data_IF_666780541415
#
_entry.id   IF_666780541415
#
_cell.length_a   1.000
_cell.length_b   1.000
_cell.length_c   1.000
_cell.angle_alpha   90.00
_cell.angle_beta   90.00
_cell.angle_gamma   90.00
#
_symmetry.space_group_name_H-M   'P 1'
#
loop_
_entity.id
_entity.type
_entity.pdbx_description
1 polymer ?
#
# COMPACT_ATOMS: atom_id res chain seq x y z
N UNK A 1 18.98 -7.94 10.80
CA UNK A 1 18.11 -7.00 10.33
C UNK A 1 18.47 -7.25 8.82
N UNK A 2 19.75 -6.61 8.48
CA UNK A 2 20.25 -6.34 6.46
C UNK A 2 19.85 -7.51 6.07
N UNK A 3 20.45 -8.70 6.14
CA UNK A 3 20.73 -10.45 5.88
C UNK A 3 18.84 -10.87 5.69
N UNK A 4 17.82 -10.45 6.71
CA UNK A 4 16.49 -10.43 6.61
C UNK A 4 15.88 -9.70 5.60
N UNK A 5 16.18 -8.63 5.68
CA UNK A 5 16.18 -7.29 4.55
C UNK A 5 15.79 -7.87 3.30
N UNK A 6 17.16 -8.42 2.89
CA UNK A 6 17.53 -8.63 1.38
C UNK A 6 16.95 -9.95 1.46
N UNK A 7 16.32 -11.01 2.16
CA UNK A 7 15.87 -11.96 2.09
C UNK A 7 14.55 -12.17 1.67
N UNK A 8 13.71 -10.89 2.62
CA UNK A 8 12.68 -10.59 2.56
C UNK A 8 11.71 -10.06 1.07
N UNK A 9 12.72 -9.06 0.75
CA UNK A 9 12.70 -8.50 -0.59
C UNK A 9 12.93 -9.32 -1.75
N UNK A 10 13.57 -10.72 -1.60
CA UNK A 10 13.86 -11.80 -2.58
C UNK A 10 12.58 -12.59 -2.71
N UNK A 11 11.97 -12.77 -1.24
CA UNK A 11 10.89 -13.54 -0.79
C UNK A 11 9.65 -13.14 -1.61
N UNK A 12 9.67 -11.52 -1.52
CA UNK A 12 8.80 -10.86 -2.26
C UNK A 12 8.51 -10.88 -3.47
N UNK A 13 9.89 -10.93 -4.14
CA UNK A 13 10.34 -10.94 -6.00
C UNK A 13 9.63 -12.73 -6.42
N UNK A 14 9.95 -13.60 -5.36
CA UNK A 14 9.47 -14.76 -5.58
C UNK A 14 8.11 -15.35 -5.79
N UNK A 15 7.63 -15.15 -4.69
CA UNK A 15 5.61 -15.30 -4.44
C UNK A 15 5.20 -14.41 -5.17
N UNK A 16 5.08 -13.17 -5.62
CA UNK A 16 4.61 -11.86 -5.64
C UNK A 16 4.12 -10.86 -5.06
N UNK A 17 3.94 -9.61 -5.05
CA UNK A 17 4.20 -8.86 -4.16
C UNK A 17 2.94 -8.69 -2.99
N UNK A 18 1.67 -9.04 -3.90
CA UNK A 18 0.50 -8.93 -3.64
C UNK A 18 0.06 -10.65 -2.24
N UNK A 19 0.86 -11.49 -2.75
CA UNK A 19 0.58 -12.52 -1.49
C UNK A 19 1.45 -12.50 -0.46
N UNK A 20 2.64 -11.34 -0.64
CA UNK A 20 3.72 -11.48 0.26
C UNK A 20 3.05 -10.25 1.17
N UNK A 21 2.46 -9.21 0.59
CA UNK A 21 1.67 -8.26 1.84
C UNK A 21 0.22 -9.29 2.71
N UNK A 22 -0.79 -9.87 1.82
CA UNK A 22 -0.97 -10.74 2.61
C UNK A 22 -0.46 -11.28 3.56
N UNK A 23 0.17 -12.70 3.28
CA UNK A 23 1.17 -13.01 4.68
C UNK A 23 1.74 -11.86 5.43
N UNK A 24 2.28 -11.16 5.72
CA UNK A 24 1.62 -9.75 6.28
C UNK A 24 0.57 -10.01 7.18
N UNK A 25 -0.37 -9.92 6.61
CA UNK A 25 -1.68 -9.55 7.30
C UNK A 25 -2.41 -11.14 7.86
N UNK A 26 -1.51 -12.31 8.02
CA UNK A 26 -2.05 -13.01 8.83
C UNK A 26 -1.10 -13.07 10.41
N UNK A 27 0.22 -12.44 9.52
CA UNK A 27 1.19 -12.53 11.30
C UNK A 27 0.50 -11.10 12.01
N UNK A 28 -0.05 -10.62 11.38
CA UNK A 28 -0.38 -9.11 12.13
C UNK A 28 -1.79 -9.53 13.12
N UNK A 29 -2.56 -10.57 11.97
CA UNK A 29 -3.57 -11.49 12.89
C UNK A 29 -2.93 -11.78 14.23
N UNK A 30 -2.20 -12.85 13.77
CA UNK A 30 -1.59 -13.45 14.62
C UNK A 30 -1.48 -12.78 16.09
N UNK A 31 -0.12 -12.05 15.30
CA UNK A 31 0.18 -11.08 16.71
C UNK A 31 -1.04 -10.19 17.69
N UNK A 32 -1.80 -9.53 16.58
CA UNK A 32 -2.70 -8.63 17.48
C UNK A 32 -3.60 -9.51 18.34
N UNK A 33 -3.66 -11.04 18.21
CA UNK A 33 -4.59 -12.12 19.03
C UNK A 33 -3.66 -12.10 19.94
N UNK A 34 -2.93 -12.81 19.80
CA UNK A 34 -1.39 -13.05 21.50
C UNK A 34 -1.39 -12.09 22.11
N UNK A 35 -1.49 -10.72 21.36
CA UNK A 35 -1.69 -8.95 22.45
C UNK A 35 -2.80 -9.27 23.33
N UNK A 36 -3.78 -9.08 22.74
CA UNK A 36 -4.97 -10.08 23.34
C UNK A 36 -4.95 -11.11 24.27
N UNK A 37 -4.88 -12.19 23.99
CA UNK A 37 -4.80 -13.06 24.82
C UNK A 37 -4.19 -13.19 26.22
N UNK A 38 -3.17 -12.06 26.41
CA UNK A 38 -1.86 -11.46 26.95
C UNK A 38 -0.76 -13.37 27.01
N UNK A 39 -0.64 -13.89 26.03
CA UNK A 39 0.10 -14.43 25.17
C UNK A 39 1.05 -14.30 25.81
N UNK A 40 2.74 -14.90 26.52
CA UNK A 40 3.68 -14.56 26.97
C UNK A 40 4.84 -14.95 25.61
N UNK A 41 4.96 -12.88 25.12
CA UNK A 41 5.98 -12.90 23.79
C UNK A 41 6.97 -13.13 24.68
N UNK A 42 7.66 -14.17 24.87
CA UNK A 42 9.23 -14.37 25.16
C UNK A 42 9.88 -13.10 24.74
N UNK A 43 10.80 -12.93 24.87
CA UNK A 43 12.52 -11.87 24.25
C UNK A 43 12.03 -11.85 22.89
N UNK A 44 11.35 -12.61 22.16
CA UNK A 44 11.45 -12.56 20.30
C UNK A 44 10.18 -11.35 20.59
N UNK A 45 10.62 -10.68 19.99
CA UNK A 45 9.48 -9.54 18.80
C UNK A 45 8.35 -9.92 18.69
N UNK A 46 7.51 -9.06 19.12
CA UNK A 46 6.21 -9.59 19.34
C UNK A 46 5.71 -9.78 17.94
N UNK A 47 4.95 -10.71 17.93
CA UNK A 47 4.57 -11.49 16.39
C UNK A 47 3.64 -10.35 15.21
N UNK A 48 3.17 -9.46 15.53
CA UNK A 48 2.94 -8.18 15.20
C UNK A 48 4.26 -7.57 14.34
N UNK A 49 5.00 -7.08 15.44
CA UNK A 49 6.33 -6.63 14.64
C UNK A 49 7.84 -7.79 13.79
N UNK A 50 6.79 -8.91 13.88
CA UNK A 50 6.93 -10.06 12.77
C UNK A 50 6.66 -9.51 11.72
N UNK A 51 5.24 -9.29 11.69
CA UNK A 51 3.94 -8.79 10.83
C UNK A 51 4.81 -7.72 9.66
N UNK A 52 5.18 -6.33 10.58
CA UNK A 52 6.08 -5.25 10.01
C UNK A 52 7.13 -5.58 10.23
N UNK A 53 8.69 -6.44 10.24
CA UNK A 53 9.60 -6.81 10.84
C UNK A 53 10.73 -6.78 9.86
N UNK A 54 11.49 -7.54 9.84
CA UNK A 54 13.11 -6.89 8.75
C UNK A 54 13.11 -8.02 7.49
N UNK A 55 11.71 -9.10 7.71
CA UNK A 55 11.47 -9.88 6.52
C UNK A 55 10.07 -9.82 5.87
N UNK A 56 9.28 -9.98 6.87
CA UNK A 56 7.62 -9.79 6.19
C UNK A 56 7.35 -8.37 6.12
N UNK A 57 7.96 -7.36 6.67
CA UNK A 57 7.97 -5.83 6.79
C UNK A 57 6.98 -5.26 5.48
N UNK A 58 5.96 -5.15 4.96
CA UNK A 58 5.69 -4.70 3.66
C UNK A 58 6.53 -3.42 2.87
N UNK A 59 7.19 -3.14 3.78
CA UNK A 59 8.53 -2.02 3.05
C UNK A 59 9.56 -2.83 2.70
N UNK A 60 9.49 -3.88 3.00
CA UNK A 60 10.81 -5.28 2.71
C UNK A 60 10.23 -6.10 1.01
N UNK A 61 9.06 -7.08 1.88
CA UNK A 61 8.71 -8.49 0.90
C UNK A 61 7.70 -7.63 -0.20
N UNK A 62 7.00 -6.68 0.30
CA UNK A 62 5.75 -5.92 -1.00
C UNK A 62 6.62 -5.38 -1.62
N UNK A 63 7.21 -4.15 -1.18
CA UNK A 63 8.18 -2.93 -1.80
C UNK A 63 8.92 -3.09 -3.10
N UNK A 64 9.94 -4.72 -2.43
CA UNK A 64 10.95 -5.49 -3.26
C UNK A 64 10.49 -6.35 -3.87
N UNK A 65 9.26 -7.06 -3.75
CA UNK A 65 8.50 -7.71 -4.94
C UNK A 65 7.48 -6.79 -6.16
N UNK A 66 6.85 -5.36 -5.67
CA UNK A 66 6.83 -4.16 -6.48
C UNK A 66 7.48 -3.66 -7.38
N UNK A 67 9.12 -3.53 -6.63
CA UNK A 67 9.92 -3.28 -7.93
C UNK A 67 10.76 -4.56 -8.81
N UNK A 68 10.80 -5.59 -8.27
CA UNK A 68 10.81 -7.10 -8.90
C UNK A 68 10.11 -6.99 -9.98
N UNK A 69 8.52 -6.96 -10.25
CA UNK A 69 7.51 -6.75 -10.80
C UNK A 69 7.63 -5.90 -11.93
N UNK A 70 8.39 -4.50 -11.70
CA UNK A 70 8.88 -3.82 -12.46
C UNK A 70 9.98 -3.74 -13.33
N UNK A 71 10.53 -4.55 -12.92
CA UNK A 71 12.20 -5.05 -13.34
C UNK A 71 12.18 -5.87 -14.14
N UNK A 72 11.15 -7.10 -13.97
CA UNK A 72 10.56 -8.23 -14.95
C UNK A 72 9.72 -8.03 -16.07
N UNK A 73 8.84 -7.00 -15.66
CA UNK A 73 7.69 -6.16 -16.61
C UNK A 73 8.75 -5.41 -17.92
N UNK A 74 9.68 -4.63 -17.58
CA UNK A 74 10.95 -3.99 -18.52
C UNK A 74 11.84 -4.72 -19.34
N UNK A 75 11.75 -5.72 -18.65
CA UNK A 75 12.66 -7.22 -19.20
C UNK A 75 12.07 -7.85 -20.25
N UNK A 76 10.62 -7.92 -19.72
CA UNK A 76 9.53 -8.98 -21.07
C UNK A 76 9.45 -10.56 -20.41
N UNK A 77 9.98 -10.56 -19.15
CA UNK A 77 9.96 -11.87 -18.41
C UNK A 77 8.57 -12.76 -17.90
N UNK A 78 7.56 -11.24 -18.04
CA UNK A 78 5.68 -12.05 -17.46
C UNK A 78 4.98 -11.96 -19.24
N UNK A 79 4.99 -12.22 -19.90
CA UNK A 79 3.84 -13.05 -20.57
C UNK A 79 3.28 -12.14 -20.67
N UNK A 80 2.56 -12.04 -22.08
CA UNK A 80 1.06 -11.12 -22.44
C UNK A 80 -0.13 -12.37 -22.07
N UNK A 81 -0.09 -13.78 -21.72
CA UNK A 81 -1.10 -14.47 -21.30
C UNK A 81 -1.04 -14.28 -19.61
N UNK A 82 -0.40 -13.54 -19.13
CA UNK A 82 -0.51 -13.23 -17.72
C UNK A 82 -1.39 -11.88 -17.28
N UNK A 83 -1.57 -11.26 -18.66
CA UNK A 83 -2.41 -10.10 -18.27
C UNK A 83 -1.41 -8.91 -19.24
N UNK A 84 -2.41 -7.96 -19.52
CA UNK A 84 -1.93 -6.51 -19.98
C UNK A 84 -1.00 -5.81 -18.57
N UNK A 85 0.04 -5.01 -18.65
CA UNK A 85 0.35 -4.34 -17.70
C UNK A 85 1.31 -5.18 -16.72
N UNK A 86 2.01 -5.81 -17.06
CA UNK A 86 3.54 -6.18 -16.40
C UNK A 86 4.28 -5.74 -15.45
N UNK A 87 4.26 -4.61 -15.53
CA UNK A 87 5.10 -3.66 -14.59
C UNK A 87 4.42 -3.19 -13.23
N UNK A 88 2.59 -3.80 -13.22
CA UNK A 88 1.77 -3.36 -11.83
C UNK A 88 1.27 -4.93 -11.58
N UNK A 89 1.74 -5.61 -12.42
CA UNK A 89 1.29 -7.40 -11.26
C UNK A 89 2.03 -7.60 -10.92
N UNK A 90 1.33 -7.65 -9.39
CA UNK A 90 1.89 -7.42 -7.96
C UNK A 90 1.20 -8.92 -7.49
N UNK A 91 0.57 -9.93 -8.19
CA UNK A 91 -0.02 -10.87 -8.31
C UNK A 91 0.89 -12.31 -8.28
N UNK A 92 1.52 -12.11 -9.56
CA UNK A 92 2.49 -12.80 -10.40
C UNK A 92 3.77 -13.76 -9.23
N UNK A 93 3.67 -14.35 -9.26
CA UNK A 93 4.82 -15.29 -8.54
C UNK A 93 5.96 -15.45 -9.74
N UNK A 94 6.97 -14.01 -9.42
CA UNK A 94 8.01 -14.26 -10.55
C UNK A 94 9.25 -15.55 -10.71
N UNK A 95 8.91 -16.12 -9.61
CA UNK A 95 9.63 -17.60 -9.26
C UNK A 95 11.28 -17.79 -8.90
N UNK A 96 12.31 -18.55 -9.49
CA UNK A 96 13.05 -18.42 -9.03
C UNK A 96 14.48 -17.79 -9.93
N UNK A 97 14.26 -16.88 -10.26
CA UNK A 97 14.87 -16.25 -11.60
C UNK A 97 15.66 -15.20 -10.65
N UNK A 98 17.47 -15.41 -10.45
CA UNK A 98 18.16 -15.01 -10.15
C UNK A 98 18.32 -13.18 -9.83
N UNK A 99 18.27 -12.95 -10.63
CA UNK A 99 18.31 -11.30 -11.54
C UNK A 99 17.30 -10.97 -10.61
N UNK A 100 15.76 -11.47 -10.79
CA UNK A 100 14.85 -10.65 -10.21
C UNK A 100 14.50 -11.08 -8.45
N UNK A 101 15.33 -12.13 -7.86
CA UNK A 101 15.70 -12.24 -7.06
C UNK A 101 16.16 -11.07 -5.96
N UNK A 102 17.43 -11.24 -7.09
CA UNK A 102 18.50 -10.42 -6.25
C UNK A 102 17.75 -8.43 -6.61
N UNK A 103 17.17 -8.00 -7.41
CA UNK A 103 16.38 -6.39 -7.30
C UNK A 103 15.09 -6.45 -6.34
N UNK A 104 14.97 -8.01 -5.97
CA UNK A 104 13.64 -7.44 -4.76
C UNK A 104 14.67 -7.52 -3.80
N UNK A 105 15.28 -7.94 -3.47
CA UNK A 105 16.37 -8.28 -2.09
C UNK A 105 17.00 -6.97 -1.97
N UNK A 106 17.48 -5.54 -3.48
CA UNK A 106 18.30 -4.73 -2.97
C UNK A 106 17.00 -3.71 -2.47
N UNK A 107 15.58 -3.88 -3.54
CA UNK A 107 14.35 -3.05 -2.89
C UNK A 107 14.41 -3.51 -1.78
N UNK A 108 14.39 -4.49 -1.08
CA UNK A 108 14.24 -5.13 0.30
C UNK A 108 15.27 -4.20 1.37
N UNK A 109 16.42 -4.44 1.10
CA UNK A 109 17.77 -3.10 2.09
C UNK A 109 17.49 -1.97 1.84
N UNK A 110 16.83 -1.23 0.62
CA UNK A 110 16.37 0.15 0.31
C UNK A 110 14.83 0.29 1.28
N UNK A 111 14.17 -0.28 1.82
CA UNK A 111 13.03 0.09 2.35
C UNK A 111 13.37 -0.16 4.09
N UNK A 112 14.02 -1.11 4.14
CA UNK A 112 14.71 -1.16 5.69
C UNK A 112 15.48 0.10 6.17
N UNK A 113 16.35 0.79 5.19
CA UNK A 113 17.37 1.58 5.21
C UNK A 113 16.43 3.31 5.61
N UNK A 114 14.95 3.39 4.51
CA UNK A 114 14.37 4.26 4.33
C UNK A 114 13.07 4.51 6.07
N UNK A 115 12.90 3.25 6.22
CA UNK A 115 12.69 3.24 7.41
C UNK A 115 12.87 3.19 8.74
N UNK A 116 14.22 3.10 9.15
CA UNK A 116 14.43 3.14 10.37
C UNK A 116 15.30 4.56 10.06
N UNK A 117 15.56 5.15 9.04
CA UNK A 117 16.29 6.70 8.88
C UNK A 117 14.91 7.57 9.52
N UNK A 118 13.48 7.48 9.01
CA UNK A 118 12.38 7.96 9.45
C UNK A 118 12.24 8.19 10.98
N UNK A 119 12.21 6.65 11.48
CA UNK A 119 12.40 6.28 12.73
C UNK A 119 12.86 6.88 13.25
N UNK A 120 14.65 7.05 13.21
CA UNK A 120 15.25 7.61 14.05
C UNK A 120 15.50 9.16 13.91
N UNK A 121 15.29 10.05 13.04
CA UNK A 121 14.41 11.35 12.74
C UNK A 121 13.32 11.53 13.34
N UNK A 122 12.85 10.67 14.16
CA UNK A 122 11.58 11.32 14.74
C UNK A 122 10.56 11.82 13.51
N UNK A 123 10.36 11.60 12.58
CA UNK A 123 9.75 12.46 11.20
C UNK A 123 8.26 11.64 11.94
N UNK A 124 6.72 12.26 12.13
CA UNK A 124 5.72 12.66 12.62
C UNK A 124 4.62 11.71 11.30
N UNK A 125 5.27 10.64 10.99
CA UNK A 125 4.73 9.74 9.61
C UNK A 125 5.35 8.62 10.00
N UNK A 126 4.10 7.38 9.46
CA UNK A 126 4.57 6.06 9.53
C UNK A 126 5.91 6.10 8.50
N UNK A 127 6.77 5.32 8.97
CA UNK A 127 8.41 4.87 8.37
C UNK A 127 7.93 3.69 7.10
N UNK A 128 6.94 2.94 7.44
CA UNK A 128 7.18 1.57 6.44
C UNK A 128 6.46 1.85 5.08
N UNK A 129 5.08 2.51 4.71
CA UNK A 129 4.42 3.30 3.99
C UNK A 129 5.48 4.47 3.32
N UNK A 130 6.35 5.20 3.88
CA UNK A 130 7.06 6.32 3.60
C UNK A 130 8.55 5.66 2.81
N UNK A 131 8.63 4.57 3.47
CA UNK A 131 9.27 3.50 2.56
C UNK A 131 9.00 2.70 1.54
N UNK A 132 7.78 2.84 1.79
CA UNK A 132 7.21 1.91 0.10
C UNK A 132 6.95 3.05 -0.60
N UNK A 133 6.60 4.14 -0.64
CA UNK A 133 5.79 5.44 -1.79
C UNK A 133 7.73 5.72 -2.00
N UNK A 134 8.80 5.66 -1.02
CA UNK A 134 10.50 5.68 -1.72
C UNK A 134 10.18 4.91 -2.74
N UNK A 135 9.97 3.39 -2.68
CA UNK A 135 10.29 2.89 -3.33
C UNK A 135 9.92 2.74 -4.62
N UNK A 136 8.77 2.90 -4.75
CA UNK A 136 8.03 3.27 -6.19
C UNK A 136 8.61 4.18 -6.90
N UNK A 137 9.23 5.67 -6.01
CA UNK A 137 9.55 6.52 -6.89
C UNK A 137 11.19 5.73 -7.51
N UNK A 138 12.01 5.48 -6.44
CA UNK A 138 12.98 4.93 -7.07
C UNK A 138 13.49 3.73 -8.15
N UNK A 139 12.39 2.71 -7.69
CA UNK A 139 12.15 1.51 -8.85
C UNK A 139 11.93 2.55 -10.33
N UNK A 140 10.88 3.43 -10.50
CA UNK A 140 10.37 3.88 -11.78
C UNK A 140 11.86 4.89 -12.10
N UNK A 141 12.26 5.61 -11.64
CA UNK A 141 13.32 6.22 -12.05
C UNK A 141 14.63 5.29 -12.19
N UNK A 142 14.59 4.30 -11.70
CA UNK A 142 15.79 3.21 -11.70
C UNK A 142 15.88 2.21 -13.28
N UNK A 143 14.35 2.46 -13.24
CA UNK A 143 14.09 1.47 -14.56
C UNK A 143 13.87 2.06 -15.34
N UNK A 144 13.74 3.60 -16.30
CA UNK A 144 13.02 4.32 -16.91
C UNK A 144 11.92 4.36 -17.02
N UNK A 145 10.48 4.44 -15.99
CA UNK A 145 9.17 4.37 -16.39
C UNK A 145 8.99 6.04 -15.84
N UNK A 146 7.90 6.08 -16.40
CA UNK A 146 7.43 7.63 -15.68
C UNK A 146 7.25 7.64 -14.31
N UNK A 147 7.66 8.72 -13.29
CA UNK A 147 6.81 8.99 -12.03
C UNK A 147 5.34 9.04 -11.79
N UNK A 148 4.51 9.40 -13.10
CA UNK A 148 2.97 9.92 -12.65
C UNK A 148 2.63 9.61 -14.24
N UNK A 149 3.43 9.44 -14.88
CA UNK A 149 3.15 9.14 -16.85
C UNK A 149 1.67 10.04 -17.47
N UNK A 150 1.66 9.37 -18.68
CA UNK A 150 1.10 10.29 -19.77
C UNK A 150 -0.75 10.91 -19.18
N UNK A 151 -1.23 12.12 -18.80
CA UNK A 151 -2.44 11.95 -18.43
C UNK A 151 -3.69 11.93 -20.21
N UNK A 152 -3.97 11.35 -20.34
CA UNK A 152 -5.05 10.86 -21.27
C UNK A 152 -6.67 11.21 -21.09
N UNK A 153 -6.98 11.55 -20.24
CA UNK A 153 -8.26 12.27 -19.76
C UNK A 153 -8.18 14.03 -19.61
N UNK A 154 -9.36 14.54 -19.27
CA UNK A 154 -9.74 16.01 -19.28
C UNK A 154 -8.44 16.72 -18.00
N UNK A 155 -8.26 16.22 -16.77
CA UNK A 155 -7.35 16.21 -16.08
C UNK A 155 -6.53 14.96 -15.48
N UNK A 156 -5.68 15.20 -14.42
CA UNK A 156 -4.99 13.89 -14.06
C UNK A 156 -5.94 13.00 -12.96
N UNK A 157 -7.42 13.44 -12.49
CA UNK A 157 -7.83 12.53 -11.90
C UNK A 157 -9.34 12.14 -12.61
N UNK A 158 -9.22 12.54 -13.88
CA UNK A 158 -10.21 11.93 -14.88
C UNK A 158 -10.12 10.22 -15.23
N UNK A 159 -11.15 9.59 -14.39
CA UNK A 159 -11.16 7.78 -14.87
C UNK A 159 -12.25 7.84 -16.42
N UNK A 160 -12.99 8.84 -17.04
CA UNK A 160 -13.51 8.33 -18.20
C UNK A 160 -13.31 7.83 -19.17
N UNK A 161 -12.22 8.19 -19.42
CA UNK A 161 -11.07 7.03 -20.15
C UNK A 161 -10.99 5.43 -20.40
N UNK A 162 -10.80 4.99 -18.87
CA UNK A 162 -11.20 3.87 -18.21
C UNK A 162 -12.80 3.62 -18.29
N UNK A 163 -13.87 4.06 -18.61
CA UNK A 163 -14.96 3.86 -18.28
C UNK A 163 -15.92 3.75 -19.60
N UNK A 164 -15.19 4.36 -21.02
CA UNK A 164 -15.21 4.23 -22.12
C UNK A 164 -14.23 2.95 -22.74
N UNK A 165 -12.94 2.15 -22.13
CA UNK A 165 -12.43 1.00 -22.51
C UNK A 165 -11.62 2.49 -23.71
N UNK A 166 -11.04 3.08 -23.78
CA UNK A 166 -10.46 4.00 -24.27
C UNK A 166 -9.01 3.38 -24.25
N UNK A 167 -8.26 3.13 -25.83
CA UNK A 167 -6.92 2.80 -25.77
C UNK A 167 -6.11 3.79 -26.10
N UNK A 168 -4.51 3.66 -26.11
CA UNK A 168 -3.52 4.48 -26.23
C UNK A 168 -3.79 4.97 -27.20
N UNK A 169 -4.11 3.81 -29.00
CA UNK A 169 -4.00 4.01 -30.23
C UNK A 169 -5.37 4.54 -30.82
N UNK A 170 -6.24 4.48 -29.88
CA UNK A 170 -7.40 5.34 -30.19
C UNK A 170 -7.64 6.70 -29.76
N UNK A 171 -6.56 7.18 -29.24
CA UNK A 171 -6.01 8.31 -29.20
C UNK A 171 -5.19 8.88 -29.48
N UNK A 172 -5.52 9.23 -31.22
CA UNK A 172 -5.02 10.10 -31.75
C UNK A 172 -5.10 11.48 -32.00
N UNK A 173 -3.86 12.15 -31.03
CA UNK A 173 -3.27 13.58 -31.80
C UNK A 173 -2.02 13.29 -31.24
N UNK A 174 -1.32 13.00 -32.45
CA UNK A 174 0.25 13.80 -32.47
C UNK A 174 1.50 13.17 -32.42
N UNK A 175 1.33 11.93 -31.81
CA UNK A 175 2.58 11.00 -31.16
C UNK A 175 3.25 10.43 -31.59
N UNK A 176 4.06 10.57 -32.09
CA UNK A 176 5.08 9.67 -33.18
C UNK A 176 5.29 7.87 -32.21
N UNK A 177 5.37 6.99 -32.89
CA UNK A 177 5.32 6.08 -32.61
C UNK A 177 7.06 5.88 -31.68
N UNK A 178 6.73 5.90 -30.58
CA UNK A 178 8.28 5.76 -29.76
C UNK A 178 8.87 4.46 -29.94
N UNK A 179 9.40 4.44 -31.28
CA UNK A 179 10.22 3.32 -31.36
C UNK A 179 11.90 3.35 -30.59
N UNK A 180 11.53 2.66 -28.75
CA UNK A 180 12.34 2.71 -28.25
C UNK A 180 12.92 1.38 -27.64
N UNK A 181 13.75 0.92 -28.89
CA UNK A 181 14.86 -0.24 -28.49
C UNK A 181 14.21 -1.79 -28.07
N UNK A 182 15.08 -2.00 -28.37
CA UNK A 182 14.75 -4.20 -28.07
C UNK A 182 14.23 -4.83 -26.76
N UNK A 183 13.48 -3.53 -26.24
CA UNK A 183 12.63 -4.02 -24.94
C UNK A 183 11.33 -4.36 -24.89
N UNK A 184 10.78 -5.78 -24.78
CA UNK A 184 9.89 -6.40 -25.02
C UNK A 184 9.07 -6.03 -23.88
N UNK A 185 8.47 -4.72 -23.67
CA UNK A 185 7.49 -4.67 -22.36
C UNK A 185 5.65 -5.09 -22.53
N UNK A 186 5.08 -5.23 -20.98
CA UNK A 186 4.13 -5.95 -21.11
C UNK A 186 3.79 -6.82 -21.88
N UNK A 187 4.69 -8.16 -22.16
CA UNK A 187 4.76 -9.36 -23.12
C UNK A 187 4.75 -8.70 -24.62
N UNK A 188 5.17 -8.18 -24.71
CA UNK A 188 5.03 -7.41 -26.54
C UNK A 188 3.94 -7.12 -27.28
N UNK A 189 3.13 -6.91 -25.75
CA UNK A 189 1.45 -6.26 -26.67
C UNK A 189 1.74 -4.99 -27.46
N UNK A 190 1.20 -4.52 -28.35
CA UNK A 190 1.19 -2.89 -28.79
C UNK A 190 0.73 -1.90 -27.89
N UNK A 191 1.88 -1.06 -28.18
CA UNK A 191 1.45 -0.34 -27.47
C UNK A 191 -0.16 0.65 -27.77
N UNK A 192 -0.68 0.48 -28.93
CA UNK A 192 -1.78 1.03 -29.43
C UNK A 192 -3.07 0.03 -28.43
N UNK A 193 -2.92 -1.28 -28.52
CA UNK A 193 -3.82 -1.77 -27.66
C UNK A 193 -3.88 -1.48 -26.04
N UNK A 194 -3.44 -1.02 -25.70
CA UNK A 194 -3.04 -0.19 -24.24
C UNK A 194 -4.09 0.47 -23.71
N UNK A 195 -4.67 0.35 -22.13
CA UNK A 195 -5.80 0.90 -22.14
C UNK A 195 -5.11 2.69 -21.86
N UNK A 196 -5.61 3.90 -21.86
CA UNK A 196 -5.11 5.37 -22.26
C UNK A 196 -5.24 5.46 -20.75
N UNK A 197 -6.57 4.83 -19.16
CA UNK A 197 -5.91 4.98 -18.06
C UNK A 197 -6.97 3.97 -17.21
N UNK A 198 -5.69 3.46 -16.16
CA UNK A 198 -6.11 1.59 -15.26
C UNK A 198 -6.45 2.44 -13.85
N UNK A 199 -7.24 1.94 -13.89
CA UNK A 199 -7.64 2.34 -11.92
C UNK A 199 -7.12 1.13 -11.52
N UNK A 200 -6.42 1.14 -9.93
CA UNK A 200 -5.66 0.14 -9.63
C UNK A 200 -6.60 -0.95 -9.13
N UNK A 201 -7.90 -0.59 -9.30
CA UNK A 201 -8.53 -1.57 -9.01
C UNK A 201 -10.17 -1.30 -9.45
N UNK A 202 -10.65 -1.71 -10.50
CA UNK A 202 -11.58 -1.72 -11.91
C UNK A 202 -13.17 -1.43 -11.09
N UNK A 203 -13.56 -2.06 -9.98
CA UNK A 203 -14.52 -2.05 -8.89
C UNK A 203 -14.64 -1.00 -7.82
N UNK A 204 -13.18 -0.57 -7.42
CA UNK A 204 -13.22 0.04 -6.72
C UNK A 204 -12.78 1.58 -6.81
N UNK A 205 -13.17 2.55 -7.30
CA UNK A 205 -12.74 3.55 -8.04
C UNK A 205 -13.87 5.22 -8.01
N UNK A 206 -14.50 4.30 -8.05
CA UNK A 206 -16.24 5.28 -8.08
C UNK A 206 -16.06 6.50 -6.61
N UNK A 207 -15.62 8.06 -6.49
CA UNK A 207 -15.89 8.47 -5.20
C UNK A 207 -16.58 7.71 -4.33
N UNK A 208 -18.02 7.62 -4.55
CA UNK A 208 -18.85 7.70 -3.28
C UNK A 208 -19.06 5.81 -2.99
N UNK A 209 -18.20 5.40 -3.65
CA UNK A 209 -18.42 3.64 -3.94
C UNK A 209 -17.18 4.03 -2.68
N UNK A 210 -16.00 4.43 -2.82
CA UNK A 210 -14.96 4.41 -1.99
C UNK A 210 -14.72 5.08 -0.42
N UNK A 211 -15.97 6.16 -1.04
CA UNK A 211 -16.48 6.78 0.38
C UNK A 211 -16.96 5.84 1.18
N UNK A 212 -17.80 5.05 0.90
CA UNK A 212 -19.18 4.41 1.36
C UNK A 212 -18.13 3.03 1.98
N UNK A 213 -16.95 2.03 1.31
CA UNK A 213 -16.78 1.23 1.97
C UNK A 213 -15.73 1.95 2.66
N UNK A 214 -14.73 2.94 2.58
CA UNK A 214 -14.41 3.80 3.87
C UNK A 214 -15.12 3.73 5.00
N UNK A 215 -15.77 4.50 5.11
CA UNK A 215 -16.72 4.80 6.35
C UNK A 215 -17.29 3.50 7.15
N UNK A 216 -17.30 2.11 6.23
CA UNK A 216 -17.81 0.82 6.38
C UNK A 216 -16.45 0.15 7.40
N UNK A 217 -15.40 0.18 6.57
CA UNK A 217 -14.36 -0.16 7.43
C UNK A 217 -13.55 0.31 8.43
N UNK A 218 -13.58 1.45 8.13
CA UNK A 218 -13.47 2.64 9.39
C UNK A 218 -14.05 2.72 10.75
N UNK A 219 -15.50 2.48 10.75
CA UNK A 219 -16.09 1.69 11.87
C UNK A 219 -16.14 0.50 12.07
N UNK A 220 -15.77 -0.63 11.25
CA UNK A 220 -15.55 -2.09 11.71
C UNK A 220 -14.49 -2.05 12.33
N UNK A 221 -12.96 -1.33 11.85
CA UNK A 221 -11.97 -1.17 12.73
C UNK A 221 -11.61 -1.00 13.67
N UNK A 222 -12.76 0.34 14.02
CA UNK A 222 -12.61 1.42 15.30
C UNK A 222 -13.29 0.46 16.35
N UNK A 223 -14.59 -0.39 15.86
CA UNK A 223 -14.93 -1.66 16.63
C UNK A 223 -14.24 -2.46 17.06
N UNK A 224 -13.30 -3.18 16.04
CA UNK A 224 -12.64 -4.02 17.16
C UNK A 224 -11.59 -3.34 17.68
N UNK A 225 -10.68 -2.26 17.61
CA UNK A 225 -10.19 -1.57 18.41
C UNK A 225 -10.92 -1.31 20.04
N UNK A 226 -11.58 -0.78 19.99
CA UNK A 226 -12.62 -0.73 20.60
C UNK A 226 -12.68 -2.04 21.91
N UNK A 227 -12.84 -3.48 20.91
CA UNK A 227 -13.16 -4.53 22.06
C UNK A 227 -11.70 -5.36 22.06
N UNK A 228 -10.73 -5.10 21.87
CA UNK A 228 -9.16 -5.18 22.07
C UNK A 228 -8.27 -4.53 22.11
N UNK A 229 -8.57 -3.18 22.02
CA UNK A 229 -7.49 -2.05 22.33
C UNK A 229 -6.05 -2.77 21.38
N UNK A 230 -6.32 -3.31 20.05
CA UNK A 230 -5.33 -2.90 19.31
C UNK A 230 -5.70 -2.48 17.99
N UNK A 231 -5.02 -1.41 17.61
CA UNK A 231 -4.91 -0.68 16.31
C UNK A 231 -4.32 -1.08 15.00
N UNK A 232 -3.72 -2.63 15.06
CA UNK A 232 -3.70 -2.83 13.93
C UNK A 232 -4.36 -4.41 13.61
N UNK A 233 -5.29 -5.16 14.40
CA UNK A 233 -6.04 -6.32 14.33
C UNK A 233 -6.85 -6.01 12.81
N UNK A 234 -7.88 -4.88 12.92
CA UNK A 234 -8.14 -4.52 11.74
C UNK A 234 -7.34 -4.44 10.20
N UNK A 235 -6.58 -3.52 10.54
CA UNK A 235 -5.62 -4.03 9.37
C UNK A 235 -5.03 -5.42 8.82
N UNK A 236 -4.90 -6.18 10.15
CA UNK A 236 -4.22 -7.62 9.74
C UNK A 236 -5.69 -7.94 9.00
N UNK A 237 -6.37 -7.98 9.21
CA UNK A 237 -7.92 -8.81 8.48
C UNK A 237 -7.91 -8.73 7.48
N UNK A 238 -7.70 -7.26 7.01
CA UNK A 238 -8.31 -6.54 5.71
C UNK A 238 -7.20 -6.79 4.79
N UNK A 239 -6.15 -6.89 5.40
CA UNK A 239 -4.90 -6.88 4.68
C UNK A 239 -4.37 -8.67 4.25
N UNK A 240 -5.12 -9.80 4.87
CA UNK A 240 -4.83 -11.47 4.97
C UNK A 240 -6.41 -11.17 4.07
N UNK A 241 -7.94 -10.60 3.92
CA UNK A 241 -8.60 -10.60 3.04
C UNK A 241 -8.01 -10.26 1.32
N UNK A 242 -6.95 -9.82 1.10
CA UNK A 242 -6.24 -9.70 -0.45
C UNK A 242 -5.69 -10.89 -0.66
N UNK A 243 -5.21 -12.03 0.16
CA UNK A 243 -5.73 -13.24 -0.25
C UNK A 243 -6.31 -13.54 -1.82
N UNK A 244 -7.80 -13.16 -1.25
CA UNK A 244 -8.92 -13.49 -2.04
C UNK A 244 -9.17 -12.76 -3.57
N UNK A 245 -8.30 -11.66 -3.50
CA UNK A 245 -8.01 -11.10 -4.71
C UNK A 245 -6.72 -11.79 -5.76
N UNK A 246 -5.49 -12.08 -4.61
CA UNK A 246 -4.83 -12.93 -5.57
C UNK A 246 -5.27 -14.45 -5.70
N UNK A 247 -6.18 -14.67 -5.41
CA UNK A 247 -7.20 -16.16 -5.87
C UNK A 247 -8.19 -15.97 -7.00
N UNK A 248 -7.99 -14.86 -7.90
CA UNK A 248 -9.04 -14.60 -8.98
C UNK A 248 -10.14 -14.31 -7.81
N UNK A 249 -10.85 -13.34 -6.69
CA UNK A 249 -11.93 -13.50 -6.63
C UNK A 249 -12.04 -11.40 -6.77
N UNK A 250 -12.58 -11.02 -7.50
CA UNK A 250 -12.08 -10.41 -8.67
C UNK A 250 -12.70 -9.08 -7.81
N UNK A 251 -13.46 -9.13 -7.37
CA UNK A 251 -14.79 -7.97 -6.24
C UNK A 251 -14.43 -7.69 -5.19
N UNK A 252 -13.56 -8.21 -4.59
CA UNK A 252 -12.49 -7.99 -3.17
C UNK A 252 -11.94 -6.67 -3.29
N UNK A 253 -12.26 -5.77 -1.76
CA UNK A 253 -12.00 -4.40 -1.90
C UNK A 253 -10.85 -4.67 -1.00
N UNK A 254 -9.45 -3.13 -1.38
CA UNK A 254 -8.61 -3.14 -0.78
C UNK A 254 -8.46 -2.03 0.60
N UNK A 255 -8.87 -2.65 1.52
CA UNK A 255 -9.24 -1.66 2.56
C UNK A 255 -8.71 -1.62 3.69
N UNK A 256 -6.98 -1.86 3.76
CA UNK A 256 -6.63 -2.15 4.91
C UNK A 256 -5.61 -0.56 5.31
N UNK A 257 -5.21 0.37 4.45
CA UNK A 257 -5.32 1.41 4.20
C UNK A 257 -6.64 2.30 5.97
N UNK A 258 -7.92 1.84 5.05
CA UNK A 258 -8.72 2.57 5.87
C UNK A 258 -9.27 1.69 7.63
N UNK A 259 -9.00 0.51 7.42
CA UNK A 259 -9.15 -0.09 8.71
C UNK A 259 -7.91 0.79 9.36
N UNK A 260 -6.51 0.50 9.00
CA UNK A 260 -5.67 1.32 10.09
C UNK A 260 -5.95 2.82 10.63
N UNK A 261 -6.31 3.29 9.84
CA UNK A 261 -7.10 4.67 10.12
C UNK A 261 -7.98 4.51 10.56
N UNK A 262 -8.61 3.64 10.83
CA UNK A 262 -10.30 3.72 11.83
C UNK A 262 -9.55 3.03 13.57
N UNK A 263 -8.85 1.79 13.24
CA UNK A 263 -8.28 1.71 14.45
C UNK A 263 -7.19 2.38 15.16
N UNK A 264 -6.95 2.88 14.34
CA UNK A 264 -5.21 4.50 15.03
C UNK A 264 -6.03 5.17 15.56
N UNK A 265 -7.46 5.95 15.17
CA UNK A 265 -8.16 6.73 15.49
C UNK A 265 -9.03 6.73 16.83
N UNK A 266 -9.62 5.22 16.48
CA UNK A 266 -10.17 5.01 17.40
C UNK A 266 -9.04 4.78 18.84
N UNK A 267 -7.89 4.45 18.69
CA UNK A 267 -7.12 4.02 20.37
C UNK A 267 -6.72 5.72 20.54
N UNK A 268 -6.19 6.35 19.36
CA UNK A 268 -5.67 7.82 19.88
C UNK A 268 -6.78 8.36 20.44
N UNK A 269 -8.29 8.15 20.15
CA UNK A 269 -9.35 9.58 20.72
C UNK A 269 -9.83 8.92 22.42
N UNK A 270 -9.48 7.65 22.01
CA UNK A 270 -9.96 7.39 23.61
C UNK A 270 -8.71 7.50 24.63
N UNK A 271 -7.40 7.61 24.58
CA UNK A 271 -6.59 7.36 25.36
C UNK A 271 -6.77 8.81 25.76
N UNK A 272 -6.25 9.01 27.02
CA UNK A 272 -6.04 9.95 28.72
C UNK A 272 -5.20 10.82 28.20
N UNK A 273 -5.27 12.23 28.47
CA UNK A 273 -4.28 12.93 28.36
C UNK A 273 -5.06 14.18 28.07
N UNK A 274 -3.95 15.62 28.15
CA UNK A 274 -4.12 17.04 27.92
C UNK A 274 -4.98 17.44 26.96
N UNK A 275 -5.12 16.79 25.78
CA UNK A 275 -5.17 17.53 24.51
C UNK A 275 -6.67 17.56 24.42
N UNK A 276 -6.75 18.52 23.49
CA UNK A 276 -8.29 18.76 23.07
C UNK A 276 -9.45 17.65 23.04
N UNK A 277 -8.94 16.54 22.32
CA UNK A 277 -10.09 15.82 22.18
C UNK A 277 -8.80 14.45 23.04
N UNK A 278 -9.05 13.84 24.04
CA UNK A 278 -8.46 13.21 24.92
C UNK A 278 -9.71 12.55 25.51
N UNK A 279 -9.57 11.45 26.28
CA UNK A 279 -11.00 10.53 26.66
C UNK A 279 -12.08 10.83 26.24
N UNK A 280 -11.79 10.70 24.71
CA UNK A 280 -13.39 10.20 23.86
C UNK A 280 -14.20 9.67 24.73
N UNK A 281 -15.66 9.67 24.82
CA UNK A 281 -16.45 7.89 25.00
C UNK A 281 -16.29 7.34 23.40
N UNK A 282 -16.23 5.68 23.81
CA UNK A 282 -16.64 4.98 22.72
C UNK A 282 -16.91 5.17 21.28
N UNK A 283 -18.62 5.57 21.75
CA UNK A 283 -19.23 5.98 20.67
C UNK A 283 -18.55 7.11 19.70
N UNK A 284 -18.43 8.35 20.44
CA UNK A 284 -17.90 9.14 19.81
C UNK A 284 -16.31 8.93 18.69
N UNK A 285 -15.63 8.59 19.81
CA UNK A 285 -14.32 7.84 18.69
C UNK A 285 -14.51 6.61 17.66
N UNK A 286 -15.72 6.08 17.99
CA UNK A 286 -16.16 5.17 16.51
C UNK A 286 -16.51 6.18 15.90
N UNK A 287 -17.63 7.01 15.31
CA UNK A 287 -17.94 7.76 14.54
C UNK A 287 -16.51 8.61 14.40
N UNK A 288 -15.44 8.92 14.73
CA UNK A 288 -14.42 9.84 14.49
C UNK A 288 -13.66 8.43 13.48
N UNK A 289 -13.14 6.84 13.86
CA UNK A 289 -12.78 6.52 13.01
C UNK A 289 -13.85 5.78 11.66
N UNK A 290 -15.15 5.87 11.55
CA UNK A 290 -15.55 5.90 10.68
C UNK A 290 -15.45 7.17 9.63
N UNK A 291 -15.01 8.34 10.26
CA UNK A 291 -14.61 9.28 9.53
C UNK A 291 -12.89 9.61 8.68
N UNK A 292 -12.68 9.18 10.08
CA UNK A 292 -11.19 8.18 9.17
C UNK A 292 -10.71 7.80 8.17
N UNK A 293 -11.98 6.56 8.27
CA UNK A 293 -12.24 5.47 7.25
C UNK A 293 -11.94 6.00 5.63
N UNK A 294 -13.34 7.03 5.95
CA UNK A 294 -13.48 8.01 4.41
C UNK A 294 -12.42 8.83 4.35
N UNK A 295 -11.55 9.38 5.53
CA UNK A 295 -10.72 10.25 4.67
C UNK A 295 -9.67 9.73 3.90
N UNK A 296 -9.01 8.58 4.71
CA UNK A 296 -8.23 7.29 4.31
C UNK A 296 -8.17 7.02 2.44
N UNK A 297 -9.82 6.57 2.84
CA UNK A 297 -10.23 6.02 1.62
C UNK A 297 -9.68 6.99 0.45
N UNK A 298 -10.58 8.27 0.59
CA UNK A 298 -10.65 9.39 -0.56
C UNK A 298 -9.08 9.51 -0.71
N UNK A 299 -8.22 9.33 0.18
CA UNK A 299 -6.88 10.53 0.04
C UNK A 299 -6.16 9.02 -0.96
N UNK A 300 -6.15 7.48 -0.72
CA UNK A 300 -6.02 6.47 -1.89
C UNK A 300 -6.46 6.46 -2.82
N UNK A 301 -7.64 7.60 -3.50
CA UNK A 301 -8.45 7.10 -4.63
C UNK A 301 -7.60 8.65 -5.24
N UNK A 302 -6.97 9.40 -4.30
CA UNK A 302 -6.34 11.05 -5.25
C UNK A 302 -5.21 10.37 -5.35
N UNK A 303 -4.35 9.16 -4.44
CA UNK A 303 -3.04 8.71 -4.73
C UNK A 303 -2.96 7.59 -6.29
N UNK A 304 -3.96 7.04 -5.86
CA UNK A 304 -4.77 6.36 -7.33
C UNK A 304 -4.56 6.59 -8.67
N UNK A 305 -5.17 8.06 -8.38
CA UNK A 305 -5.31 8.47 -9.87
C UNK A 305 -4.16 9.47 -10.11
N UNK A 306 -3.38 9.62 -9.48
CA UNK A 306 -1.95 10.54 -9.60
C UNK A 306 -1.05 9.87 -10.00
N UNK A 307 -0.81 8.59 -9.25
CA UNK A 307 0.96 7.85 -9.36
C UNK A 307 0.65 6.20 -10.04
N UNK A 308 -0.92 6.05 -10.12
CA UNK A 308 -1.02 4.54 -10.31
C UNK A 308 -1.43 4.73 -12.17
N UNK A 309 -3.09 5.30 -11.79
CA UNK A 309 -3.73 5.09 -13.03
C UNK A 309 -3.06 5.44 -14.27
N UNK A 310 -2.40 6.48 -14.62
CA UNK A 310 -1.24 7.03 -15.86
C UNK A 310 0.01 6.26 -15.67
N UNK A 311 0.65 5.40 -14.82
CA UNK A 311 1.95 4.97 -14.26
C UNK A 311 1.96 3.86 -15.09
N UNK A 312 3.01 3.20 -15.57
CA UNK A 312 3.78 1.87 -15.51
C UNK A 312 3.99 0.94 -14.75
N UNK A 313 3.62 1.27 -13.30
CA UNK A 313 4.29 0.30 -12.31
C UNK A 313 3.25 -0.10 -11.28
N UNK A 314 3.35 -0.79 -10.49
CA UNK A 314 2.62 -0.66 -9.31
C UNK A 314 3.27 0.30 -8.13
N UNK A 315 2.59 1.77 -8.42
CA UNK A 315 2.58 2.63 -6.94
C UNK A 315 1.75 2.59 -5.95
N UNK A 316 1.47 2.15 -4.75
CA UNK A 316 0.60 1.53 -3.54
C UNK A 316 -0.24 2.71 -3.43
N UNK A 317 -1.44 3.08 -4.05
CA UNK A 317 -2.28 4.21 -3.26
C UNK A 317 -2.40 3.64 -1.76
N UNK A 318 -2.72 2.94 -1.00
CA UNK A 318 -3.06 2.55 0.26
C UNK A 318 -1.37 2.98 1.10
N UNK A 319 -0.21 3.11 0.79
CA UNK A 319 0.64 3.68 1.59
C UNK A 319 0.73 4.93 1.36
N UNK A 320 0.56 5.55 0.03
CA UNK A 320 0.13 7.22 -0.04
C UNK A 320 -0.76 7.55 0.93
N UNK A 321 -2.15 7.18 1.11
CA UNK A 321 -3.07 7.12 2.30
C UNK A 321 -2.40 7.86 3.80
N UNK A 322 -1.67 6.32 3.82
CA UNK A 322 -1.50 5.90 5.54
C UNK A 322 -0.08 7.23 5.65
N UNK A 323 0.54 7.22 4.59
CA UNK A 323 1.90 8.48 5.20
C UNK A 323 0.72 10.17 5.31
N UNK A 324 -0.33 10.35 4.20
CA UNK A 324 -0.50 11.67 4.58
C UNK A 324 -1.25 11.86 5.73
N UNK A 325 -2.48 10.47 6.39
CA UNK A 325 -3.02 10.36 7.25
C UNK A 325 -2.51 10.37 8.19
N UNK A 326 -0.64 9.62 8.79
CA UNK A 326 0.11 9.54 9.66
C UNK A 326 0.52 11.05 10.20
N UNK A 327 0.90 11.64 8.81
CA UNK A 327 1.19 13.41 9.28
C UNK A 327 0.24 14.28 9.67
N UNK A 328 -0.95 13.75 8.97
CA UNK A 328 -2.29 14.61 9.85
C UNK A 328 -2.30 13.93 11.35
N UNK A 329 -2.38 12.81 11.74
CA UNK A 329 -2.46 12.40 13.29
C UNK A 329 -1.33 13.35 13.84
N UNK A 330 -0.50 13.09 12.98
CA UNK A 330 1.32 13.70 13.81
C UNK A 330 0.43 14.82 13.96
N UNK A 331 1.19 15.44 13.11
CA UNK A 331 0.66 17.33 12.86
C UNK A 331 -0.61 17.91 14.23
N UNK A 332 -1.57 16.97 14.38
CA UNK A 332 -2.74 17.18 14.98
C UNK A 332 -2.07 16.50 16.46
N UNK A 333 -1.65 15.97 17.04
CA UNK A 333 -0.67 15.70 18.08
C UNK A 333 0.22 16.42 18.34
N UNK A 334 1.00 17.20 17.60
CA UNK A 334 2.20 18.10 17.96
C UNK A 334 1.09 19.86 18.07
N UNK A 335 -0.06 19.42 17.70
CA UNK A 335 -0.96 20.62 18.12
C UNK A 335 -1.68 20.42 18.86
N UNK A 336 -1.38 19.67 20.36
CA UNK A 336 -2.59 19.31 21.41
C UNK A 336 -4.04 19.03 20.96
N UNK A 337 -4.42 18.61 19.86
CA UNK A 337 -5.99 18.56 19.58
C UNK A 337 -5.81 16.82 19.87
N UNK A 338 -4.97 15.76 19.28
CA UNK A 338 -4.82 14.15 19.67
C UNK A 338 -3.70 13.81 20.54
N UNK A 339 -4.44 13.30 21.93
CA UNK A 339 -3.30 13.11 22.66
C UNK A 339 -1.85 11.90 22.05
N UNK A 340 -2.25 11.27 21.28
CA UNK A 340 -1.03 10.14 21.06
C UNK A 340 -1.25 10.15 19.34
N UNK A 341 -0.29 9.94 18.45
CA UNK A 341 -0.43 8.98 17.61
C UNK A 341 -0.19 7.65 17.52
N UNK A 342 -0.11 7.27 18.56
CA UNK A 342 -0.08 5.46 18.77
C UNK A 342 0.86 4.70 19.17
N UNK A 343 1.56 4.58 17.28
CA UNK A 343 2.58 4.09 17.44
C UNK A 343 3.64 5.00 16.08
N UNK A 344 2.96 5.99 16.05
CA UNK A 344 3.66 7.10 14.91
C UNK A 344 5.12 7.65 15.29
N UNK A 345 6.38 7.50 14.76
CA UNK A 345 7.32 7.92 15.25
C UNK A 345 7.56 10.07 15.70
N UNK A 346 8.16 9.93 16.96
CA UNK A 346 7.66 11.51 17.49
C UNK A 346 6.32 12.12 17.95
N UNK A 347 5.83 11.10 18.43
CA UNK A 347 4.57 11.33 19.30
C UNK A 347 3.79 10.26 19.82
N UNK A 348 4.64 9.51 20.28
CA UNK A 348 4.75 8.26 21.21
C UNK A 348 5.81 8.85 22.06
#
# INVERSE_FOLDING_TARGET
MWLGAFAGGAFGAAIGALPAFAFTGFLVIAGAAAGVIGAPTGDSVGLVGIGFGHVFGPHISFAGGAAAAAYAGKKGYIGAEDGYHNGKDIATALGCKVDVLAVGGVFGLFGIAVEQLSRQLLVPVDPIPLAICASAVVHRVAFGYDIIGDVRGSNILDMSPFEHGEKVGAVTDGGEPVAGGNRVENGGVPKAEWLATEPWLGHMYKWHQVAAIGLVAGLASGYVAFRTGSPFLGFGISAASLLFLNLGVEKVPATHHMTLAGGTVFVALTASGDAALAGLSAGAALVAAGLFGVLAALIGEVGQRIFYAHGRTHFDPPAISIVVWTVLVGVLHIAGIVPTGVWIPGTV
#
